data_IF_169165978744
#
_entry.id   IF_169165978744
#
_cell.length_a   1.000
_cell.length_b   1.000
_cell.length_c   1.000
_cell.angle_alpha   90.00
_cell.angle_beta   90.00
_cell.angle_gamma   90.00
#
_symmetry.space_group_name_H-M   'P 1'
#
loop_
_entity.id
_entity.type
_entity.pdbx_description
1 polymer ?
#
# COMPACT_ATOMS: atom_id res chain seq x y z
N UNK A 1 -7.37 2.16 11.50
CA UNK A 1 -8.47 0.92 10.33
C UNK A 1 -7.09 1.02 8.76
N UNK A 2 -7.69 -0.03 8.05
CA UNK A 2 -6.47 -0.17 7.02
C UNK A 2 -7.69 0.50 5.94
N UNK A 3 -6.87 1.64 5.37
CA UNK A 3 -7.77 2.49 4.06
C UNK A 3 -8.13 1.39 2.98
N UNK A 4 -7.14 -0.12 2.94
CA UNK A 4 -8.21 -0.63 1.99
C UNK A 4 -8.95 -1.47 2.11
N UNK A 5 -8.68 -2.14 3.46
CA UNK A 5 -9.85 -3.54 3.43
C UNK A 5 -10.63 -3.33 4.65
N UNK A 6 -10.39 -2.25 5.61
CA UNK A 6 -11.24 -1.61 6.71
C UNK A 6 -11.18 -2.41 8.12
N UNK A 7 -9.99 -3.17 8.33
CA UNK A 7 -9.86 -3.97 9.28
C UNK A 7 -9.42 -3.03 10.11
N UNK A 8 -9.57 -3.27 11.39
CA UNK A 8 -9.23 -2.44 12.58
C UNK A 8 -7.73 -3.05 12.94
N UNK A 9 -6.54 -2.22 13.52
CA UNK A 9 -5.50 -2.58 13.78
C UNK A 9 -5.16 -3.82 14.86
N UNK A 10 -6.35 -4.05 15.60
CA UNK A 10 -6.33 -5.55 16.81
C UNK A 10 -6.56 -6.47 15.64
N UNK A 11 -6.89 -6.61 13.99
CA UNK A 11 -7.63 -7.56 13.40
C UNK A 11 -5.99 -8.08 12.51
N UNK A 12 -5.15 -6.90 12.82
CA UNK A 12 -4.28 -7.44 11.87
C UNK A 12 -2.67 -7.08 12.27
N UNK A 13 -1.78 -8.19 12.11
CA UNK A 13 -0.51 -8.10 12.51
C UNK A 13 0.53 -6.64 12.52
N UNK A 14 0.18 -6.13 11.52
CA UNK A 14 0.93 -4.66 11.37
C UNK A 14 0.05 -3.15 10.95
N UNK A 15 0.14 -2.47 10.93
CA UNK A 15 -0.88 -1.18 10.56
C UNK A 15 0.08 -0.16 10.19
N UNK A 16 0.40 0.37 9.02
CA UNK A 16 1.49 1.27 8.33
C UNK A 16 0.59 2.37 8.39
N UNK A 17 1.06 3.53 8.91
CA UNK A 17 0.57 4.61 8.64
C UNK A 17 1.32 5.22 7.68
N UNK A 18 0.88 6.17 6.81
CA UNK A 18 0.92 7.02 5.96
C UNK A 18 0.56 8.94 6.19
N UNK A 19 0.60 9.63 5.32
CA UNK A 19 0.78 10.75 5.87
C UNK A 19 -0.78 10.86 5.43
N UNK A 20 -1.74 11.78 6.26
CA UNK A 20 -3.05 12.38 5.62
C UNK A 20 -4.30 11.24 6.22
N UNK A 21 -3.31 10.76 7.40
CA UNK A 21 -4.09 9.54 7.81
C UNK A 21 -4.69 8.32 6.92
N UNK A 22 -3.80 8.00 5.75
CA UNK A 22 -3.90 6.90 5.23
C UNK A 22 -3.14 5.69 6.31
N UNK A 23 -3.67 4.26 6.11
CA UNK A 23 -3.24 3.37 6.59
C UNK A 23 -3.20 1.70 5.34
N UNK A 24 -1.99 1.31 5.30
CA UNK A 24 -2.01 -0.04 4.73
C UNK A 24 -1.68 -1.11 5.81
N UNK A 25 -2.80 -2.66 5.76
CA UNK A 25 -2.25 -3.47 6.87
C UNK A 25 -1.34 -4.81 6.25
N UNK A 26 -0.71 -5.44 6.93
CA UNK A 26 0.01 -6.82 6.45
C UNK A 26 -0.92 -7.02 5.38
N UNK A 27 -1.62 -7.61 5.63
CA UNK A 27 -2.87 -8.33 4.62
C UNK A 27 -2.90 -7.87 3.51
N UNK A 28 -3.06 -6.50 3.16
CA UNK A 28 -3.13 -5.97 1.92
C UNK A 28 -1.81 -6.01 1.14
N UNK A 29 -0.94 -5.62 2.12
CA UNK A 29 0.47 -5.74 1.27
C UNK A 29 0.79 -6.94 0.61
N UNK A 30 0.64 -8.21 1.01
CA UNK A 30 0.42 -9.33 0.72
C UNK A 30 -0.28 -9.80 -0.73
N UNK A 31 -1.12 -9.17 -0.64
CA UNK A 31 -2.17 -9.27 -1.30
C UNK A 31 -1.76 -8.17 -2.98
N UNK A 32 -1.67 -7.17 -2.10
CA UNK A 32 -1.04 -5.99 -3.30
C UNK A 32 0.28 -6.90 -4.23
N UNK A 33 1.28 -7.12 -3.04
CA UNK A 33 2.31 -7.14 -4.19
C UNK A 33 2.29 -8.67 -4.61
N UNK A 34 1.08 -9.59 -4.82
CA UNK A 34 0.97 -10.70 -5.16
C UNK A 34 0.57 -10.61 -6.71
N UNK A 35 -0.39 -9.50 -6.56
CA UNK A 35 -1.02 -9.11 -7.31
C UNK A 35 -1.23 -8.51 -8.68
N UNK A 36 0.23 -7.37 -8.52
CA UNK A 36 0.66 -6.30 -9.12
C UNK A 36 0.96 -6.50 -10.25
N UNK A 37 0.48 -7.44 -10.85
CA UNK A 37 1.69 -7.69 -12.43
C UNK A 37 0.14 -6.97 -13.56
N UNK A 38 -0.46 -6.41 -13.62
CA UNK A 38 -1.22 -5.81 -14.96
C UNK A 38 -0.54 -4.24 -14.77
N UNK A 39 -0.53 -3.89 -16.19
CA UNK A 39 -0.47 -2.68 -16.12
C UNK A 39 -1.87 -1.75 -16.45
N UNK A 40 -1.56 -0.48 -15.75
CA UNK A 40 -2.81 0.45 -15.61
C UNK A 40 -2.51 1.22 -16.35
N UNK A 41 -3.48 1.78 -16.76
CA UNK A 41 -3.86 2.83 -17.48
C UNK A 41 -3.36 4.22 -16.83
N UNK A 42 -2.92 5.32 -17.78
CA UNK A 42 -2.13 6.51 -16.80
C UNK A 42 -3.48 7.08 -16.56
N UNK A 43 -3.56 7.87 -15.15
CA UNK A 43 -4.74 8.37 -14.95
C UNK A 43 -4.47 9.88 -14.08
N UNK A 44 -3.19 9.67 -13.88
CA UNK A 44 -2.76 10.90 -13.38
C UNK A 44 -2.96 11.07 -11.92
N UNK A 45 -3.23 10.07 -11.22
CA UNK A 45 -3.05 9.87 -9.97
C UNK A 45 -1.62 9.70 -8.98
N UNK A 46 -1.81 9.67 -8.05
CA UNK A 46 -0.28 9.65 -7.44
C UNK A 46 -0.92 8.68 -5.86
N UNK A 47 0.43 8.47 -5.91
CA UNK A 47 0.55 7.45 -4.42
C UNK A 47 0.51 8.18 -3.18
N UNK A 48 -0.80 7.43 -2.30
CA UNK A 48 -1.34 8.37 -1.29
C UNK A 48 -0.33 8.88 -0.02
N UNK A 49 0.97 7.55 -0.46
CA UNK A 49 2.01 7.26 0.86
C UNK A 49 3.45 8.41 0.48
N UNK A 50 3.75 7.78 -0.63
CA UNK A 50 4.93 8.82 -0.94
C UNK A 50 4.97 10.31 -1.82
N UNK A 51 3.42 10.17 -2.37
CA UNK A 51 3.10 11.70 -3.16
C UNK A 51 3.93 11.58 -4.95
N UNK A 52 4.29 10.30 -5.09
CA UNK A 52 4.92 9.94 -6.74
C UNK A 52 3.44 9.51 -7.36
N UNK A 53 3.88 10.42 -8.65
CA UNK A 53 3.05 9.88 -9.62
C UNK A 53 2.86 8.68 -10.08
N UNK A 54 1.88 8.12 -11.28
CA UNK A 54 1.79 6.88 -11.31
C UNK A 54 2.90 6.94 -12.32
N UNK A 55 3.22 7.43 -13.20
CA UNK A 55 4.15 7.46 -13.86
C UNK A 55 5.24 6.86 -13.94
N UNK A 56 5.31 7.61 -12.37
CA UNK A 56 6.86 7.54 -11.47
C UNK A 56 7.43 6.37 -10.96
N UNK A 57 6.29 5.44 -11.08
CA UNK A 57 6.47 4.21 -10.56
C UNK A 57 5.83 2.52 -11.18
N UNK A 58 6.33 1.75 -10.68
CA UNK A 58 6.05 0.50 -12.00
C UNK A 58 4.54 0.53 -11.78
N UNK A 59 3.80 0.31 -10.74
CA UNK A 59 2.56 0.25 -10.30
C UNK A 59 1.44 0.75 -9.30
N UNK A 60 0.91 1.40 -9.46
CA UNK A 60 0.16 2.09 -8.37
C UNK A 60 -1.55 1.31 -8.15
N UNK A 61 -1.45 1.19 -7.24
CA UNK A 61 -2.62 0.29 -6.92
C UNK A 61 -3.69 1.21 -6.53
N UNK A 62 -4.95 1.02 -7.01
CA UNK A 62 -6.04 2.34 -6.46
C UNK A 62 -7.22 1.04 -5.44
N UNK A 63 -7.17 1.65 -4.17
CA UNK A 63 -7.83 1.30 -3.17
C UNK A 63 -9.53 2.02 -3.23
N UNK A 64 -10.00 1.91 -2.41
CA UNK A 64 -11.29 2.97 -2.39
C UNK A 64 -11.34 4.04 -1.35
N UNK A 65 -12.02 4.76 -1.69
CA UNK A 65 -12.29 6.07 -1.27
C UNK A 65 -10.98 6.97 -2.01
N UNK A 66 -10.32 6.86 -2.79
CA UNK A 66 -9.41 7.32 -3.40
C UNK A 66 -7.83 7.35 -2.97
N UNK A 67 -7.93 5.79 -2.10
CA UNK A 67 -6.54 5.86 -1.64
C UNK A 67 -5.54 5.09 -2.41
N UNK A 68 -4.53 5.22 -2.71
CA UNK A 68 -3.31 4.84 -3.75
C UNK A 68 -2.30 4.25 -3.07
N UNK A 69 -1.40 3.12 -3.32
CA UNK A 69 0.09 2.95 -2.61
C UNK A 69 0.53 2.85 -4.41
N UNK A 70 2.04 3.32 -3.98
CA UNK A 70 2.52 2.65 -5.63
C UNK A 70 3.33 1.18 -4.72
N UNK A 71 4.41 0.78 -5.82
CA UNK A 71 4.62 -0.41 -6.06
C UNK A 71 6.24 0.12 -4.65
N UNK A 72 6.82 1.06 -4.70
CA UNK A 72 8.31 1.49 -4.30
C UNK A 72 7.41 1.62 -2.60
N UNK A 73 6.16 1.80 -2.30
CA UNK A 73 5.77 1.91 -0.73
C UNK A 73 5.15 0.77 -0.31
N UNK A 74 4.87 -0.21 -1.49
CA UNK A 74 4.64 -1.45 -1.25
C UNK A 74 5.82 -2.73 -0.54
N UNK A 75 7.10 -2.32 -1.79
CA UNK A 75 8.09 -2.86 -1.31
C UNK A 75 8.74 -2.37 0.27
N UNK A 76 8.51 -1.60 0.26
CA UNK A 76 8.96 -0.23 1.59
C UNK A 76 8.40 -1.39 2.92
N UNK A 77 6.91 -1.71 2.74
CA UNK A 77 6.00 -2.28 3.67
C UNK A 77 6.02 -3.57 3.97
N UNK A 78 6.84 -4.39 2.43
CA UNK A 78 7.09 -5.57 2.76
C UNK A 78 8.88 -5.70 3.85
N UNK A 79 9.57 -4.40 3.63
CA UNK A 79 10.67 -4.83 4.39
C UNK A 79 10.55 -4.37 5.95
N UNK A 80 9.73 -3.48 6.29
CA UNK A 80 8.90 -3.25 7.67
C UNK A 80 8.46 -4.50 8.25
N UNK A 81 7.40 -4.93 7.27
CA UNK A 81 6.93 -6.35 8.06
C UNK A 81 7.88 -7.24 8.51
N UNK A 82 9.19 -7.47 7.56
CA UNK A 82 9.83 -8.72 7.53
C UNK A 82 10.17 -8.36 9.08
N UNK A 83 10.88 -7.29 8.82
CA UNK A 83 11.82 -6.52 10.22
C UNK A 83 11.40 -7.14 11.26
N UNK A 84 9.95 -6.74 11.42
CA UNK A 84 8.92 -7.62 12.81
C UNK A 84 9.31 -9.23 12.70
N UNK A 85 9.04 -9.67 11.69
CA UNK A 85 9.01 -11.03 11.78
C UNK A 85 10.64 -11.95 11.89
N UNK A 86 11.50 -11.43 11.71
CA UNK A 86 12.51 -11.87 11.72
C UNK A 86 13.65 -11.55 13.12
N UNK A 87 12.99 -12.37 14.40
CA UNK A 87 13.84 -12.15 15.73
C UNK A 87 14.89 -13.08 15.83
#
# INVERSE_FOLDING_TARGET
MCSFCGKQQDQVQRLIAGPGGVYVCDECVAAISTGAEEQQEERGLRCSFCGKKQRQVLHLTVGPNGVNICSECIFLCQEIIAEEQSH
#
